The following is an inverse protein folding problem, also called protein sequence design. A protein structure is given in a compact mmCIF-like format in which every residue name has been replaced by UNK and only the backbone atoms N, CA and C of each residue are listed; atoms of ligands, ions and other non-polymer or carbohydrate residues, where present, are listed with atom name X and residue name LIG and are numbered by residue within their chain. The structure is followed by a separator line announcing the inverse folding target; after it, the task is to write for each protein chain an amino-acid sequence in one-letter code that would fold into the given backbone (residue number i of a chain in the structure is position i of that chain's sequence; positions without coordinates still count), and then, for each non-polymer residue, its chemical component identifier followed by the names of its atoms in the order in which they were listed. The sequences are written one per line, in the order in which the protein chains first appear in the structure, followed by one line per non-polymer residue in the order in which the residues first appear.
data_IF_326558435501
#
_entry.id   IF_326558435501
#
_cell.length_a   1.000
_cell.length_b   1.000
_cell.length_c   1.000
_cell.angle_alpha   90.00
_cell.angle_beta   90.00
_cell.angle_gamma   90.00
#
_symmetry.space_group_name_H-M   'P 1'
#
loop_
_entity.id
_entity.type
_entity.pdbx_description
1 polymer ?
#
# COMPACT_ATOMS: atom_id res chain seq x y z
N UNK A 1 -41.21 -3.34 -29.21
CA UNK A 1 -41.74 -3.90 -27.61
C UNK A 1 -40.42 -4.70 -27.24
N UNK A 2 -38.88 -4.03 -27.10
CA UNK A 2 -37.96 -4.54 -26.15
C UNK A 2 -37.51 -3.91 -24.96
N UNK A 3 -37.39 -5.35 -24.53
CA UNK A 3 -37.39 -5.06 -22.78
C UNK A 3 -35.43 -5.17 -22.90
N UNK A 4 -35.49 -3.41 -22.38
CA UNK A 4 -33.84 -3.41 -22.21
C UNK A 4 -33.53 -4.55 -20.86
N UNK A 5 -32.73 -5.84 -21.27
CA UNK A 5 -32.50 -5.99 -20.11
C UNK A 5 -31.26 -5.36 -19.46
N UNK A 6 -31.70 -4.78 -17.84
CA UNK A 6 -31.24 -4.34 -17.00
C UNK A 6 -29.67 -5.03 -16.55
N UNK A 7 -28.31 -5.08 -16.77
CA UNK A 7 -27.77 -5.80 -16.66
C UNK A 7 -27.26 -5.38 -14.97
N UNK A 8 -28.00 -5.96 -14.12
CA UNK A 8 -27.42 -5.83 -12.65
C UNK A 8 -26.35 -6.43 -12.42
N UNK A 9 -24.80 -5.76 -12.49
CA UNK A 9 -23.91 -5.69 -11.85
C UNK A 9 -24.09 -6.13 -10.27
N UNK A 10 -24.04 -6.98 -9.90
CA UNK A 10 -24.24 -7.64 -8.56
C UNK A 10 -22.88 -7.56 -7.94
N UNK A 11 -22.38 -6.33 -7.22
CA UNK A 11 -21.39 -6.47 -6.71
C UNK A 11 -21.60 -7.36 -5.42
N UNK A 12 -20.54 -8.26 -5.69
CA UNK A 12 -20.69 -9.73 -4.95
C UNK A 12 -19.82 -8.93 -3.17
N UNK A 13 -20.95 -8.72 -2.45
CA UNK A 13 -20.80 -8.40 -1.02
C UNK A 13 -20.19 -9.84 -0.59
N UNK A 14 -19.04 -10.13 -0.06
CA UNK A 14 -18.86 -11.38 0.61
C UNK A 14 -18.98 -11.41 2.68
N UNK A 15 -19.44 -12.02 3.18
CA UNK A 15 -19.68 -11.60 4.66
C UNK A 15 -17.78 -12.31 5.20
N UNK A 16 -17.54 -11.79 6.20
CA UNK A 16 -16.32 -12.01 7.06
C UNK A 16 -16.41 -11.76 8.29
N UNK A 17 -16.37 -12.77 9.09
CA UNK A 17 -16.56 -13.30 10.69
C UNK A 17 -15.12 -13.09 11.02
N UNK A 18 -14.89 -12.44 12.33
CA UNK A 18 -13.62 -12.98 12.76
C UNK A 18 -13.92 -12.11 14.63
N UNK A 19 -13.39 -12.50 15.21
CA UNK A 19 -13.15 -12.37 16.76
C UNK A 19 -12.32 -11.35 16.93
N UNK A 20 -13.10 -10.40 17.81
CA UNK A 20 -12.13 -8.76 17.73
C UNK A 20 -12.03 -8.79 19.37
N UNK A 21 -10.46 -8.20 19.90
CA UNK A 21 -10.62 -7.61 21.30
C UNK A 21 -11.70 -6.78 21.96
N UNK A 22 -11.51 -6.83 23.03
CA UNK A 22 -12.57 -5.20 23.75
C UNK A 22 -11.83 -3.93 23.08
N UNK A 23 -10.88 -4.03 23.19
CA UNK A 23 -9.82 -2.66 22.92
C UNK A 23 -9.79 -2.22 22.06
N UNK A 24 -9.84 -3.21 20.10
CA UNK A 24 -9.96 -2.66 19.27
C UNK A 24 -11.87 -2.40 18.83
N UNK A 25 -12.45 -2.96 19.37
CA UNK A 25 -14.06 -2.48 19.75
C UNK A 25 -14.06 -1.12 19.36
N UNK A 26 -13.33 -0.50 20.65
CA UNK A 26 -13.61 1.02 21.46
C UNK A 26 -12.94 1.77 20.28
N UNK A 27 -11.64 1.28 20.15
CA UNK A 27 -11.15 1.99 18.61
C UNK A 27 -12.39 2.33 17.54
N UNK A 28 -12.76 1.19 17.52
CA UNK A 28 -13.84 1.08 15.63
C UNK A 28 -15.11 1.94 16.50
N UNK A 29 -15.63 2.16 17.60
CA UNK A 29 -16.66 2.93 17.90
C UNK A 29 -16.11 4.61 18.37
N UNK A 30 -14.54 5.07 18.39
CA UNK A 30 -14.31 6.07 17.94
C UNK A 30 -14.40 6.61 16.75
N UNK A 31 -13.77 5.43 15.81
CA UNK A 31 -13.45 5.94 14.50
C UNK A 31 -15.21 6.37 14.04
N UNK A 32 -16.10 5.51 14.05
CA UNK A 32 -17.49 5.75 13.72
C UNK A 32 -18.11 7.11 13.66
N UNK A 33 -17.40 7.16 15.34
CA UNK A 33 -18.24 8.65 15.60
C UNK A 33 -17.69 10.20 15.15
N UNK A 34 -16.26 9.97 14.66
CA UNK A 34 -15.50 10.70 14.05
C UNK A 34 -15.90 10.84 12.97
N UNK A 35 -15.63 9.79 11.89
CA UNK A 35 -16.03 9.79 10.70
C UNK A 35 -17.90 9.56 10.35
N UNK A 36 -18.73 9.65 11.52
CA UNK A 36 -19.98 9.66 11.11
C UNK A 36 -20.50 8.65 10.24
N UNK A 37 -19.77 7.67 10.58
CA UNK A 37 -20.04 6.26 9.36
C UNK A 37 -20.47 5.29 9.66
N UNK A 38 -21.21 3.84 9.43
CA UNK A 38 -21.80 3.00 10.21
C UNK A 38 -20.34 1.71 10.28
N UNK A 39 -20.37 0.95 10.72
CA UNK A 39 -19.57 0.25 11.54
C UNK A 39 -19.16 -0.68 10.11
N UNK A 40 -19.66 -0.82 9.34
CA UNK A 40 -19.16 -1.64 8.47
C UNK A 40 -18.50 -0.96 7.14
N UNK A 41 -19.05 0.18 6.93
CA UNK A 41 -18.09 1.12 6.18
C UNK A 41 -16.39 1.28 7.11
N UNK A 42 -16.65 1.68 7.99
CA UNK A 42 -15.51 1.80 9.05
C UNK A 42 -14.26 0.61 8.90
N UNK A 43 -15.02 -0.45 9.11
CA UNK A 43 -13.97 -1.79 8.64
C UNK A 43 -13.80 -2.33 7.21
N UNK A 44 -14.82 -2.54 6.51
CA UNK A 44 -14.01 -2.45 4.99
C UNK A 44 -13.21 -0.74 5.02
N UNK A 45 -13.28 0.55 4.98
CA UNK A 45 -11.72 1.26 4.68
C UNK A 45 -10.94 0.68 5.16
N UNK A 46 -10.92 0.32 6.71
CA UNK A 46 -9.33 -0.30 7.43
C UNK A 46 -8.97 -1.01 6.97
N UNK A 47 -9.90 -2.35 6.73
CA UNK A 47 -9.05 -3.43 5.97
C UNK A 47 -8.80 -3.44 4.51
N UNK A 48 -9.21 -2.56 3.91
CA UNK A 48 -8.54 -2.09 2.41
C UNK A 48 -7.34 -1.30 2.46
N UNK A 49 -7.25 -0.27 3.68
CA UNK A 49 -5.81 0.41 3.96
C UNK A 49 -4.91 -0.96 4.40
N UNK A 50 -5.42 -1.25 5.64
CA UNK A 50 -4.31 -2.91 5.83
C UNK A 50 -4.20 -3.76 4.96
N UNK A 51 -4.81 -4.04 4.45
CA UNK A 51 -4.43 -4.87 3.03
C UNK A 51 -3.38 -4.43 2.67
N UNK A 52 -3.57 -3.13 1.63
CA UNK A 52 -3.04 -2.36 1.05
C UNK A 52 -0.99 -1.86 1.72
N UNK A 53 -1.39 -2.07 2.62
CA UNK A 53 0.20 -1.63 3.71
C UNK A 53 0.78 -2.92 3.26
N UNK A 54 0.10 -3.47 3.98
CA UNK A 54 0.59 -5.52 3.76
C UNK A 54 1.20 -5.80 2.59
N UNK A 55 0.58 -5.47 1.87
CA UNK A 55 1.22 -5.44 0.17
C UNK A 55 1.97 -4.82 0.07
N UNK A 56 2.23 -3.69 0.09
CA UNK A 56 3.40 -2.36 -0.07
C UNK A 56 4.55 -3.18 0.75
N UNK A 57 4.32 -3.76 1.66
CA UNK A 57 5.23 -4.29 3.00
C UNK A 57 6.42 -5.63 2.11
N UNK A 58 4.90 -6.52 1.72
CA UNK A 58 5.50 -7.78 1.17
C UNK A 58 6.28 -7.89 -0.19
N UNK A 59 5.85 -6.45 -0.73
CA UNK A 59 6.54 -6.20 -2.23
C UNK A 59 7.94 -5.44 -1.86
N UNK A 60 8.30 -5.06 -1.04
CA UNK A 60 9.72 -4.47 -0.65
C UNK A 60 10.32 -5.91 -0.10
N UNK A 61 10.18 -6.72 1.06
CA UNK A 61 10.57 -7.06 1.34
C UNK A 61 11.22 -8.96 0.47
N UNK A 62 10.14 -8.85 -1.00
CA UNK A 62 10.44 -9.49 -2.34
C UNK A 62 11.54 -8.84 -2.51
N UNK A 63 11.60 -7.91 -3.22
CA UNK A 63 12.48 -7.35 -3.85
C UNK A 63 13.96 -6.95 -2.91
N UNK A 64 14.18 -6.36 -1.68
CA UNK A 64 15.23 -6.42 -1.25
C UNK A 64 16.11 -7.85 -0.88
N UNK A 65 15.01 -8.69 -1.34
CA UNK A 65 15.65 -10.74 -1.45
C UNK A 65 16.03 -10.81 -2.85
N UNK A 66 15.83 -9.97 -3.71
CA UNK A 66 16.09 -10.36 -4.94
C UNK A 66 15.44 -10.86 -6.24
N UNK A 67 14.19 -11.32 -5.39
CA UNK A 67 13.20 -12.63 -5.53
C UNK A 67 12.01 -11.79 -6.67
N UNK A 68 12.13 -10.85 -7.16
CA UNK A 68 11.55 -10.17 -8.14
C UNK A 68 11.54 -8.37 -8.75
N UNK A 69 11.90 -8.51 -10.01
CA UNK A 69 11.77 -7.09 -10.20
C UNK A 69 11.38 -5.86 -9.85
N UNK A 70 11.99 -4.60 -9.71
CA UNK A 70 11.17 -3.14 -9.10
C UNK A 70 9.82 -3.46 -9.91
N UNK A 71 9.51 -3.31 -11.49
CA UNK A 71 8.41 -3.31 -11.88
C UNK A 71 7.43 -4.59 -11.28
N UNK A 72 8.19 -5.73 -11.01
CA UNK A 72 6.88 -6.57 -10.24
C UNK A 72 6.85 -6.32 -9.45
N UNK A 73 7.62 -6.07 -7.93
CA UNK A 73 7.42 -5.38 -6.90
C UNK A 73 5.88 -4.08 -7.11
N UNK A 74 6.39 -3.34 -7.82
CA UNK A 74 5.45 -2.16 -7.83
C UNK A 74 3.90 -2.78 -8.55
N UNK A 75 3.79 -3.97 -9.11
CA UNK A 75 2.89 -4.92 -9.55
C UNK A 75 2.16 -5.93 -8.73
N UNK A 76 2.54 -6.09 -7.34
CA UNK A 76 2.13 -6.90 -6.24
C UNK A 76 1.68 -5.19 -5.37
N UNK A 77 2.51 -4.65 -5.07
CA UNK A 77 2.01 -3.28 -4.34
C UNK A 77 0.75 -2.50 -4.74
N UNK A 78 0.44 -3.07 -5.86
CA UNK A 78 -0.83 -2.12 -6.24
C UNK A 78 -0.02 -0.64 -6.87
N UNK A 79 0.69 -0.36 -7.17
CA UNK A 79 1.59 0.75 -6.89
C UNK A 79 1.83 1.23 -8.40
N UNK A 80 1.82 2.56 -9.21
CA UNK A 80 2.82 2.67 -10.07
C UNK A 80 4.39 2.73 -10.42
N UNK A 81 4.99 2.57 -11.26
CA UNK A 81 6.40 2.07 -10.93
C UNK A 81 7.12 3.14 -10.68
N UNK A 82 6.35 4.71 -10.23
CA UNK A 82 6.89 6.07 -9.90
C UNK A 82 6.61 5.54 -8.09
N UNK A 83 5.50 5.47 -7.82
CA UNK A 83 4.96 5.41 -6.45
C UNK A 83 6.02 4.41 -5.98
N UNK A 84 6.26 3.38 -6.87
CA UNK A 84 7.26 2.27 -6.31
C UNK A 84 8.83 2.02 -5.80
N UNK A 85 9.24 3.55 -6.91
CA UNK A 85 10.73 4.23 -6.71
C UNK A 85 10.34 4.34 -5.16
N UNK A 86 9.27 5.98 -5.38
CA UNK A 86 9.45 6.75 -3.66
C UNK A 86 8.99 5.93 -2.14
N UNK A 87 8.24 4.49 -2.53
CA UNK A 87 8.53 3.92 -1.10
C UNK A 87 9.48 3.21 -1.01
N UNK A 88 10.02 2.78 -2.06
CA UNK A 88 11.89 2.44 -1.77
C UNK A 88 12.37 3.79 -0.63
N UNK A 89 12.21 4.84 -1.37
CA UNK A 89 12.57 6.07 -0.89
C UNK A 89 12.80 6.31 0.46
N UNK A 90 11.16 6.25 0.89
CA UNK A 90 10.43 6.50 2.11
C UNK A 90 10.76 5.57 2.95
N UNK A 91 10.54 3.53 2.79
CA UNK A 91 11.08 2.96 3.55
C UNK A 91 12.70 2.56 3.73
N UNK A 92 13.59 3.45 3.45
CA UNK A 92 15.10 3.79 3.33
C UNK A 92 15.62 3.35 1.76
N UNK A 93 15.76 4.45 1.02
CA UNK A 93 16.47 4.41 -0.28
C UNK A 93 16.80 5.92 0.18
N UNK A 94 17.59 6.64 0.53
CA UNK A 94 18.77 7.36 0.21
C UNK A 94 19.58 6.45 -0.28
N UNK A 95 19.64 6.57 -1.57
CA UNK A 95 20.74 5.30 -2.76
C UNK A 95 21.54 4.94 -1.53
N UNK A 96 21.82 3.78 -1.64
CA UNK A 96 23.25 3.21 -1.84
C UNK A 96 24.51 4.83 -2.50
N UNK A 97 24.23 5.40 -2.71
CA UNK A 97 25.37 6.94 -2.25
C UNK A 97 26.12 6.45 -1.17
N UNK A 98 26.80 5.81 -1.31
CA UNK A 98 27.94 5.52 0.29
C UNK A 98 28.20 6.89 0.29
N UNK A 99 29.24 6.60 1.07
CA UNK A 99 30.26 8.40 1.57
C UNK A 99 31.39 8.67 0.36
N UNK A 100 31.37 7.03 -0.10
CA UNK A 100 32.58 6.76 -1.74
C UNK A 100 31.66 7.72 -2.50
N UNK A 101 30.59 7.51 -3.25
CA UNK A 101 29.95 8.01 -4.46
C UNK A 101 29.49 9.28 -4.13
N UNK A 102 29.66 9.76 -2.99
CA UNK A 102 29.45 11.54 -2.90
C UNK A 102 30.74 12.41 -2.85
N UNK A 103 31.92 11.63 -2.34
CA UNK A 103 33.26 11.74 -2.57
C UNK A 103 33.45 11.83 -4.15
N UNK A 104 33.12 11.01 -5.07
CA UNK A 104 33.62 10.43 -6.20
C UNK A 104 32.85 11.69 -7.44
N UNK A 105 31.43 12.29 -7.22
CA UNK A 105 30.74 13.23 -7.49
C UNK A 105 31.91 14.59 -7.40
N UNK A 106 32.13 14.72 -5.75
CA UNK A 106 32.74 15.72 -5.10
C UNK A 106 34.29 16.29 -6.02
N UNK A 107 35.00 15.25 -6.07
CA UNK A 107 36.22 15.06 -6.77
C UNK A 107 35.86 15.57 -8.33
N UNK A 108 35.07 14.83 -9.04
CA UNK A 108 35.02 14.82 -10.38
C UNK A 108 34.59 16.42 -10.50
N UNK A 109 33.75 17.02 -9.88
CA UNK A 109 33.04 18.86 -9.74
C UNK A 109 34.64 19.56 -9.40
N UNK A 110 35.50 19.15 -9.07
CA UNK A 110 36.62 20.25 -8.79
C UNK A 110 37.84 19.87 -9.45
N UNK A 111 37.81 18.63 -10.47
CA UNK A 111 39.00 18.61 -11.41
C UNK A 111 38.48 18.86 -12.94
N UNK A 112 37.14 19.54 -13.28
CA UNK A 112 37.10 20.18 -14.17
C UNK A 112 36.45 21.57 -14.61
#
# INVERSE_FOLDING_TARGET
MYTFNCLQVDSMSKIVSARISEDLEKELKLIEKIEKTDRATVIRKLLSIGVSEWKKKYALDLYREGKVSLWKAAKIAGLSLWEMIDLLAKEKVLLNYTIEDLREDIEAALEG
#
